data_IF_404888444572
#
_entry.id   IF_404888444572
#
_cell.length_a   1.000
_cell.length_b   1.000
_cell.length_c   1.000
_cell.angle_alpha   90.00
_cell.angle_beta   90.00
_cell.angle_gamma   90.00
#
_symmetry.space_group_name_H-M   'P 1'
#
loop_
_entity.id
_entity.type
_entity.pdbx_description
1 polymer ?
#
# COMPACT_ATOMS: atom_id res chain seq x y z
N UNK A 1 -29.48 7.25 8.71
CA UNK A 1 -29.73 8.33 8.27
C UNK A 1 -28.85 8.68 6.73
N UNK A 2 -29.14 9.00 5.91
CA UNK A 2 -27.81 8.90 4.57
C UNK A 2 -26.66 9.77 4.62
N UNK A 3 -25.81 10.53 4.18
CA UNK A 3 -24.77 10.84 3.78
C UNK A 3 -25.43 12.61 3.29
N UNK A 4 -25.02 13.29 4.76
CA UNK A 4 -25.65 14.70 5.09
C UNK A 4 -25.49 15.18 3.40
N UNK A 5 -25.82 16.36 3.26
CA UNK A 5 -25.91 16.65 1.94
C UNK A 5 -24.88 17.91 1.90
N UNK A 6 -24.04 18.58 3.32
CA UNK A 6 -22.93 19.24 3.44
C UNK A 6 -21.77 18.53 4.26
N UNK A 7 -21.01 18.60 4.17
CA UNK A 7 -19.43 17.69 4.92
C UNK A 7 -19.62 18.84 6.42
N UNK A 8 -19.15 18.07 7.00
CA UNK A 8 -19.03 18.63 8.62
C UNK A 8 -17.72 19.76 8.71
N UNK A 9 -16.52 19.17 8.11
CA UNK A 9 -14.96 19.71 7.94
C UNK A 9 -14.67 19.84 6.49
N UNK A 10 -14.14 20.91 5.64
CA UNK A 10 -13.44 20.54 4.44
C UNK A 10 -12.00 20.92 5.07
N UNK A 11 -11.77 19.90 4.26
CA UNK A 11 -9.69 19.68 4.24
C UNK A 11 -9.47 20.11 2.42
N UNK A 12 -8.94 21.50 2.41
CA UNK A 12 -8.11 21.89 0.95
C UNK A 12 -6.47 21.29 0.49
N UNK A 13 -6.39 20.94 -0.34
CA UNK A 13 -4.84 20.69 -0.40
C UNK A 13 -4.44 22.19 -1.27
N UNK A 14 -2.83 22.10 -1.40
CA UNK A 14 -2.24 23.57 -1.76
C UNK A 14 -2.37 23.80 -3.17
N UNK A 15 -1.76 22.41 -4.06
CA UNK A 15 -2.26 22.71 -4.91
C UNK A 15 -3.01 21.82 -6.24
N UNK A 16 -3.54 22.26 -7.50
CA UNK A 16 -4.01 21.68 -8.44
C UNK A 16 -2.93 20.39 -8.63
N UNK A 17 -4.03 19.47 -8.68
CA UNK A 17 -3.49 17.80 -8.90
C UNK A 17 -2.75 17.18 -8.29
N UNK A 18 -2.56 17.88 -6.41
CA UNK A 18 -1.61 17.34 -6.02
C UNK A 18 -2.78 15.29 -5.06
N UNK A 19 -3.64 15.53 -5.66
CA UNK A 19 -4.60 14.34 -5.47
C UNK A 19 -4.24 14.30 -3.78
N UNK A 20 -4.41 14.79 -2.94
CA UNK A 20 -4.76 14.94 -1.71
C UNK A 20 -6.13 14.42 -1.31
N UNK A 21 -6.14 13.33 -0.19
CA UNK A 21 -6.65 12.55 0.13
C UNK A 21 -6.92 10.78 -0.74
N UNK A 22 -5.30 10.80 -1.05
CA UNK A 22 -5.25 9.49 -1.78
C UNK A 22 -5.64 8.37 -0.84
N UNK A 23 -5.12 8.16 0.23
CA UNK A 23 -5.36 7.97 0.96
C UNK A 23 -5.73 8.25 2.41
N UNK A 24 -6.47 7.84 3.30
CA UNK A 24 -7.05 8.74 4.70
C UNK A 24 -7.14 7.39 5.86
N UNK A 25 -6.43 7.45 6.84
CA UNK A 25 -6.08 6.64 7.67
C UNK A 25 -6.42 7.09 9.30
N UNK A 26 -7.02 6.12 10.30
CA UNK A 26 -6.77 7.11 11.88
C UNK A 26 -6.26 6.23 12.55
N UNK A 27 -5.63 6.69 13.61
CA UNK A 27 -4.20 6.07 14.27
C UNK A 27 -5.01 6.91 15.98
N UNK A 28 -4.09 6.46 17.20
CA UNK A 28 -3.99 7.09 18.03
C UNK A 28 -2.36 7.14 17.87
N UNK A 29 -1.76 7.92 17.51
CA UNK A 29 -0.29 8.27 16.91
C UNK A 29 0.43 9.06 18.23
N UNK A 30 -0.15 9.82 19.15
CA UNK A 30 0.50 10.45 20.44
C UNK A 30 0.16 9.70 21.81
N UNK A 31 -0.40 8.36 21.82
CA UNK A 31 -1.26 7.48 22.44
C UNK A 31 -1.64 8.07 23.36
N UNK A 32 -2.65 9.44 22.86
CA UNK A 32 -4.09 10.12 24.11
C UNK A 32 -4.98 9.06 23.11
N UNK A 33 -6.01 8.99 23.84
CA UNK A 33 -7.59 8.73 23.75
C UNK A 33 -8.36 9.30 22.49
N UNK A 34 -7.92 9.77 21.69
CA UNK A 34 -8.26 10.32 20.53
C UNK A 34 -7.69 9.59 18.93
N UNK A 35 -8.68 9.74 18.20
CA UNK A 35 -8.12 8.89 16.86
C UNK A 35 -7.53 10.64 15.94
N UNK A 36 -5.94 10.24 15.53
CA UNK A 36 -5.46 10.95 15.07
C UNK A 36 -6.34 11.01 13.33
N UNK A 37 -6.37 12.05 12.80
CA UNK A 37 -6.46 11.81 11.10
C UNK A 37 -5.07 11.89 9.80
N UNK A 38 -4.90 10.99 9.44
CA UNK A 38 -3.62 11.33 8.62
C UNK A 38 -4.18 11.28 7.18
N UNK A 39 -3.56 11.90 6.21
CA UNK A 39 -3.61 12.20 5.33
C UNK A 39 -2.63 12.32 3.94
N UNK A 40 -2.92 11.37 2.80
CA UNK A 40 -1.92 10.58 2.18
C UNK A 40 -2.25 11.95 0.95
N UNK A 41 -0.92 12.68 -0.19
CA UNK A 41 -0.90 12.91 -1.44
C UNK A 41 0.23 12.36 -2.13
N UNK A 42 0.36 11.17 -2.53
CA UNK A 42 1.62 10.74 -3.39
C UNK A 42 1.90 12.17 -4.92
N UNK A 43 0.94 13.02 -5.06
CA UNK A 43 1.23 13.54 -6.27
C UNK A 43 1.95 15.58 -5.51
N UNK A 44 2.04 15.72 -4.48
CA UNK A 44 1.99 16.85 -3.85
C UNK A 44 3.02 17.22 -4.27
N UNK A 45 3.36 18.28 -4.31
CA UNK A 45 4.50 19.36 -5.05
C UNK A 45 4.73 20.47 -3.71
N UNK A 46 5.39 20.08 -3.02
CA UNK A 46 5.19 20.48 -1.29
C UNK A 46 6.07 21.70 -1.23
N UNK A 47 6.94 22.00 -2.80
CA UNK A 47 7.86 23.28 -3.05
C UNK A 47 7.59 24.20 -3.87
N UNK A 48 6.28 23.44 -4.54
CA UNK A 48 5.36 24.58 -5.52
C UNK A 48 5.45 23.95 -6.75
N UNK A 49 4.49 24.57 -7.60
CA UNK A 49 4.28 24.19 -8.61
C UNK A 49 5.52 23.62 -9.70
N UNK A 50 6.42 24.57 -9.87
CA UNK A 50 8.04 24.19 -10.92
C UNK A 50 9.29 23.29 -9.89
N UNK A 51 8.43 23.01 -9.38
CA UNK A 51 8.99 21.21 -8.37
C UNK A 51 8.47 20.30 -8.32
N UNK A 52 9.35 18.57 -8.73
CA UNK A 52 9.00 17.63 -9.21
C UNK A 52 8.40 17.67 -7.82
N UNK A 53 6.85 16.47 -8.45
CA UNK A 53 5.81 15.93 -7.19
C UNK A 53 6.64 14.65 -6.24
N UNK A 54 6.90 15.33 -4.93
CA UNK A 54 7.46 14.50 -4.20
C UNK A 54 7.07 13.45 -3.31
N UNK A 55 5.55 14.36 -3.54
CA UNK A 55 4.50 13.51 -2.31
C UNK A 55 4.63 13.98 -0.83
N UNK A 56 3.22 13.94 -0.05
CA UNK A 56 3.38 13.97 1.49
C UNK A 56 2.49 13.46 1.70
N UNK A 57 2.52 13.64 3.30
CA UNK A 57 1.86 12.85 4.19
C UNK A 57 1.49 14.43 5.16
N UNK A 58 0.46 14.28 5.33
CA UNK A 58 0.14 15.00 6.57
C UNK A 58 -0.38 14.88 7.45
N UNK A 59 -0.81 14.81 9.06
CA UNK A 59 -0.69 14.63 10.01
C UNK A 59 -1.88 15.32 11.42
N UNK A 60 -2.76 15.24 11.32
CA UNK A 60 -3.55 16.08 12.30
C UNK A 60 -3.86 15.16 13.88
N UNK A 61 -3.37 15.67 14.84
CA UNK A 61 -3.29 15.41 16.03
C UNK A 61 -5.06 16.04 16.76
N UNK A 62 -5.67 15.14 17.16
CA UNK A 62 -6.95 15.17 17.25
C UNK A 62 -6.67 16.02 18.77
N UNK A 63 -5.65 16.04 19.67
CA UNK A 63 -5.22 16.41 20.64
C UNK A 63 -5.32 18.09 20.51
N UNK A 64 -4.18 18.74 19.41
CA UNK A 64 -3.92 19.87 19.14
C UNK A 64 -5.03 20.37 18.42
N UNK A 65 -6.01 19.81 17.91
CA UNK A 65 -7.31 20.51 17.47
C UNK A 65 -8.52 20.70 18.44
N UNK A 66 -8.46 19.87 19.56
CA UNK A 66 -8.89 20.54 20.69
C UNK A 66 -8.64 20.65 21.27
N UNK A 67 -7.52 21.22 22.24
CA UNK A 67 -6.42 22.18 23.07
C UNK A 67 -6.68 23.77 22.61
N UNK A 68 -6.50 23.65 21.25
CA UNK A 68 -6.48 25.40 20.49
C UNK A 68 -8.29 25.77 20.21
N UNK A 69 -8.96 25.38 20.54
CA UNK A 69 -10.75 25.37 20.24
C UNK A 69 -10.65 26.00 19.05
N UNK A 70 -9.92 26.01 17.72
CA UNK A 70 -10.33 26.56 16.61
C UNK A 70 -10.27 25.80 15.26
N UNK A 71 -12.12 25.32 15.93
CA UNK A 71 -12.15 25.28 14.20
C UNK A 71 -12.62 26.51 13.71
N UNK A 72 -12.30 27.67 13.34
CA UNK A 72 -13.05 28.65 13.09
C UNK A 72 -13.50 28.41 11.73
N UNK A 73 -14.64 28.11 11.41
CA UNK A 73 -15.08 28.48 10.32
C UNK A 73 -15.75 26.81 9.44
N UNK A 74 -15.11 25.60 10.46
CA UNK A 74 -14.93 24.48 9.51
C UNK A 74 -14.19 24.17 8.35
N UNK A 75 -13.37 25.34 8.14
CA UNK A 75 -12.45 25.35 6.92
C UNK A 75 -11.29 24.76 7.39
N UNK A 76 -10.58 23.65 7.50
CA UNK A 76 -9.25 23.32 7.90
C UNK A 76 -8.70 23.26 6.39
N UNK A 77 -7.11 23.46 6.21
CA UNK A 77 -6.16 23.45 4.95
C UNK A 77 -5.54 22.55 5.97
N UNK A 78 -4.63 22.05 4.80
CA UNK A 78 -3.15 20.74 5.15
C UNK A 78 -2.37 21.53 5.84
N UNK A 79 -2.18 22.98 6.01
CA UNK A 79 -1.27 23.84 6.83
C UNK A 79 -1.50 23.84 7.89
N UNK A 80 -3.01 23.52 8.58
CA UNK A 80 -3.45 23.50 9.96
C UNK A 80 -2.77 21.74 10.37
N UNK A 81 -2.00 20.70 10.07
CA UNK A 81 -1.59 19.50 9.96
C UNK A 81 -0.57 20.02 11.41
N UNK A 82 -0.63 19.10 12.27
CA UNK A 82 0.29 19.13 13.11
C UNK A 82 1.85 18.48 12.49
N UNK A 83 1.81 17.68 12.28
CA UNK A 83 3.05 17.42 11.41
C UNK A 83 2.56 17.45 9.72
N UNK A 84 3.78 17.65 8.98
CA UNK A 84 3.94 16.66 7.51
C UNK A 84 5.30 16.26 7.02
N UNK A 85 5.12 15.46 6.04
CA UNK A 85 6.18 14.67 5.80
C UNK A 85 6.14 14.78 4.68
N UNK A 86 7.20 14.46 3.64
CA UNK A 86 7.56 14.99 2.57
C UNK A 86 8.72 14.13 1.79
N UNK A 87 8.16 13.49 0.73
CA UNK A 87 9.00 12.65 -0.07
C UNK A 87 10.57 12.88 -0.04
N UNK A 88 11.98 12.06 0.30
CA UNK A 88 13.17 12.31 -0.31
C UNK A 88 13.35 12.67 -1.41
N UNK A 89 12.62 12.53 -2.79
CA UNK A 89 13.19 12.31 -3.83
C UNK A 89 11.93 12.69 -4.70
N UNK A 90 12.21 13.79 -6.24
CA UNK A 90 11.20 13.65 -7.02
C UNK A 90 10.85 12.82 -7.86
N UNK A 91 9.28 12.54 -8.27
CA UNK A 91 8.60 12.28 -8.18
C UNK A 91 8.38 10.37 -7.48
N UNK A 92 8.53 10.25 -6.07
CA UNK A 92 9.14 9.53 -5.56
C UNK A 92 7.91 8.79 -5.71
N UNK A 93 6.84 9.54 -5.48
CA UNK A 93 5.50 9.39 -4.70
C UNK A 93 5.05 8.89 -3.45
N UNK A 94 5.91 9.46 -2.44
CA UNK A 94 5.76 9.25 -0.69
C UNK A 94 3.99 9.68 -0.77
N UNK A 95 4.19 8.71 -0.08
CA UNK A 95 2.47 8.49 0.72
C UNK A 95 1.85 7.94 -0.39
N UNK A 96 1.97 7.08 -1.49
CA UNK A 96 1.09 6.36 -2.48
C UNK A 96 0.67 4.95 -1.54
N UNK A 97 0.55 4.61 -0.28
CA UNK A 97 0.21 3.37 0.57
C UNK A 97 0.43 3.79 1.67
N UNK A 98 0.08 3.85 2.85
CA UNK A 98 0.03 3.86 4.57
C UNK A 98 -0.25 2.93 5.02
N UNK A 99 0.13 2.02 6.34
CA UNK A 99 -0.37 1.38 7.12
C UNK A 99 0.29 1.60 8.20
N UNK A 100 -0.62 1.26 9.92
CA UNK A 100 0.13 1.46 10.96
C UNK A 100 0.35 0.26 11.32
N UNK A 101 1.79 -0.06 11.67
CA UNK A 101 2.44 -0.98 12.40
C UNK A 101 1.73 -0.78 14.00
N UNK A 102 0.95 -2.19 14.45
CA UNK A 102 0.81 -2.13 16.06
C UNK A 102 2.01 -2.14 16.78
N UNK A 103 1.71 -1.35 17.90
CA UNK A 103 2.94 -1.72 18.78
C UNK A 103 3.24 -2.89 19.02
N UNK A 104 2.49 -4.41 19.01
CA UNK A 104 2.85 -6.01 19.24
C UNK A 104 3.74 -5.83 18.31
N UNK A 105 3.64 -5.49 17.58
CA UNK A 105 4.57 -6.22 16.38
C UNK A 105 6.19 -5.57 16.47
N UNK A 106 6.29 -4.15 17.20
CA UNK A 106 7.92 -3.25 17.08
C UNK A 106 8.12 -3.31 18.87
N UNK A 107 7.20 -3.68 19.91
CA UNK A 107 7.38 -3.36 21.39
C UNK A 107 8.64 -3.25 22.05
N UNK A 108 9.61 -3.62 20.99
CA UNK A 108 11.26 -3.55 21.63
C UNK A 108 12.24 -2.24 21.34
N UNK A 109 11.01 -1.47 20.82
CA UNK A 109 11.85 -0.38 19.86
C UNK A 109 10.90 1.08 20.32
N UNK A 110 9.45 0.38 20.25
CA UNK A 110 8.66 2.01 20.94
C UNK A 110 7.30 1.25 21.57
N UNK A 111 6.89 1.95 22.06
CA UNK A 111 5.24 1.68 22.67
C UNK A 111 4.21 2.50 21.78
N UNK A 112 4.76 3.48 21.00
CA UNK A 112 3.73 3.98 19.62
C UNK A 112 4.16 3.50 18.76
N UNK A 113 2.53 3.53 18.19
CA UNK A 113 2.69 2.83 16.63
C UNK A 113 3.28 3.54 15.84
N UNK A 114 3.72 2.83 14.71
CA UNK A 114 4.97 2.95 13.61
C UNK A 114 4.19 3.49 12.45
N UNK A 115 4.06 4.44 11.95
CA UNK A 115 3.34 4.53 10.58
C UNK A 115 4.19 4.53 9.05
N UNK A 116 4.13 3.30 8.57
CA UNK A 116 4.45 2.80 7.03
C UNK A 116 4.36 3.52 6.01
N UNK A 117 4.99 3.78 5.16
CA UNK A 117 4.69 4.65 3.74
C UNK A 117 5.51 4.76 2.48
N UNK A 118 4.60 3.85 1.70
CA UNK A 118 5.56 3.73 0.76
C UNK A 118 5.98 5.02 -0.37
N UNK A 119 6.96 4.97 -0.60
CA UNK A 119 7.50 5.79 -1.96
C UNK A 119 7.56 4.50 -2.97
N UNK A 120 7.41 3.90 -4.15
CA UNK A 120 7.08 3.06 -4.93
C UNK A 120 7.68 3.41 -6.46
N UNK A 121 8.22 4.69 -6.58
CA UNK A 121 8.93 4.89 -7.83
C UNK A 121 10.39 4.71 -7.47
N UNK A 122 10.84 4.33 -9.40
CA UNK A 122 12.21 4.03 -9.27
C UNK A 122 12.46 2.03 -8.60
N UNK A 123 13.08 2.56 -8.11
CA UNK A 123 13.33 1.33 -6.76
C UNK A 123 12.74 0.85 -5.71
N UNK A 124 11.47 1.88 -5.43
CA UNK A 124 10.88 1.59 -4.97
C UNK A 124 11.11 1.89 -3.26
N UNK A 125 10.80 2.67 -2.20
CA UNK A 125 11.23 2.53 -1.00
C UNK A 125 9.73 2.56 0.21
N UNK A 126 10.34 2.04 1.84
CA UNK A 126 9.04 2.06 2.52
C UNK A 126 10.01 2.72 3.82
N UNK A 127 8.85 3.87 4.26
CA UNK A 127 9.28 4.71 5.18
C UNK A 127 8.73 3.80 6.61
N UNK A 128 9.51 4.03 7.96
CA UNK A 128 8.80 3.84 8.92
C UNK A 128 9.54 5.02 10.04
N UNK A 129 7.95 5.58 10.59
CA UNK A 129 8.33 6.66 11.28
C UNK A 129 7.32 6.91 12.45
N UNK A 130 8.38 6.92 13.79
CA UNK A 130 7.17 6.89 15.10
C UNK A 130 6.80 8.61 14.97
N UNK A 131 6.00 8.71 16.14
CA UNK A 131 5.43 9.78 15.71
C UNK A 131 5.02 9.71 17.81
N UNK A 132 6.10 10.60 18.13
CA UNK A 132 6.28 10.79 19.47
C UNK A 132 6.29 12.79 19.82
N UNK A 133 7.20 13.03 20.33
CA UNK A 133 6.40 14.66 19.94
C UNK A 133 6.86 15.15 18.94
N UNK A 134 7.74 14.29 18.25
CA UNK A 134 7.87 14.51 16.62
C UNK A 134 8.27 13.35 15.73
N UNK A 135 7.85 13.63 15.04
CA UNK A 135 8.07 12.26 13.83
C UNK A 135 9.39 11.97 13.70
N UNK A 136 9.94 11.01 13.82
CA UNK A 136 11.06 10.68 13.76
C UNK A 136 11.37 8.91 12.61
N UNK A 137 11.83 9.12 11.70
CA UNK A 137 12.54 7.87 11.15
C UNK A 137 13.36 7.07 11.37
N UNK A 138 12.82 5.70 11.66
CA UNK A 138 13.41 4.70 12.31
C UNK A 138 14.15 4.19 11.22
N UNK A 139 13.49 3.52 9.98
CA UNK A 139 13.92 2.60 9.18
C UNK A 139 13.47 3.08 7.69
N UNK A 140 14.02 2.55 6.99
CA UNK A 140 14.04 3.02 5.52
C UNK A 140 14.39 1.47 4.61
N UNK A 141 13.24 1.02 3.99
CA UNK A 141 13.72 -0.74 3.25
C UNK A 141 13.37 0.09 1.76
N UNK A 142 14.47 -0.57 1.24
CA UNK A 142 14.63 -0.49 -0.48
C UNK A 142 14.26 -1.57 -1.23
N UNK A 143 13.62 -1.44 -2.59
CA UNK A 143 13.89 -2.43 -3.55
C UNK A 143 15.35 -2.31 -4.15
N UNK A 144 15.29 -3.32 -5.13
CA UNK A 144 16.52 -3.92 -5.80
C UNK A 144 16.87 -3.17 -6.88
N UNK A 145 16.11 -2.98 -7.88
CA UNK A 145 16.33 -2.87 -9.20
C UNK A 145 15.79 -1.40 -9.58
N UNK A 146 16.23 -0.84 -10.21
CA UNK A 146 15.65 0.40 -10.80
C UNK A 146 14.10 0.10 -11.77
N UNK A 147 13.08 0.46 -11.37
CA UNK A 147 11.78 0.37 -12.34
C UNK A 147 11.12 -0.65 -10.80
N UNK A 148 11.85 -1.66 -9.90
CA UNK A 148 10.60 -2.43 -9.30
C UNK A 148 9.43 -2.19 -8.86
N UNK A 149 9.63 -1.09 -8.37
CA UNK A 149 8.37 -0.14 -7.72
C UNK A 149 7.87 -1.37 -5.91
N UNK A 150 9.29 -1.60 -5.37
CA UNK A 150 8.73 -1.73 -4.06
C UNK A 150 7.91 -1.37 -3.00
N UNK A 151 7.16 -1.82 -2.38
CA UNK A 151 6.36 -1.06 -1.48
C UNK A 151 4.98 -0.35 -2.04
N UNK A 152 5.02 -0.40 -3.59
CA UNK A 152 3.80 0.02 -4.41
C UNK A 152 2.30 -0.91 -3.41
N UNK A 153 2.74 -1.72 -3.18
CA UNK A 153 1.33 -2.29 -2.00
C UNK A 153 2.27 -3.01 -1.07
N UNK A 154 1.57 -2.85 0.21
CA UNK A 154 1.73 -3.88 1.37
C UNK A 154 0.82 -4.13 2.32
N UNK A 155 0.84 -4.88 3.15
CA UNK A 155 -0.50 -5.09 4.15
C UNK A 155 0.29 -6.08 5.10
N UNK A 156 -0.01 -5.98 5.93
CA UNK A 156 0.79 -6.27 8.17
C UNK A 156 -0.49 -7.30 8.06
N UNK A 157 0.15 -8.76 8.78
CA UNK A 157 -0.15 -9.50 9.12
C UNK A 157 0.04 -9.23 10.79
N UNK A 158 -1.24 -8.48 11.70
CA UNK A 158 -0.41 -8.32 12.87
C UNK A 158 -0.53 -9.02 14.00
N UNK A 159 -1.25 -11.03 13.70
CA UNK A 159 -0.89 -11.63 14.89
C UNK A 159 0.41 -11.96 14.46
N UNK A 160 1.12 -12.29 13.64
CA UNK A 160 2.74 -12.70 13.53
C UNK A 160 3.69 -12.01 13.03
N UNK A 161 3.20 -10.78 13.24
CA UNK A 161 4.01 -9.37 12.88
C UNK A 161 4.91 -9.68 11.37
N UNK A 162 3.77 -9.90 10.46
CA UNK A 162 4.25 -10.51 8.92
C UNK A 162 4.01 -9.05 8.02
N UNK A 163 5.08 -8.48 7.47
CA UNK A 163 4.92 -7.39 6.67
C UNK A 163 4.80 -8.14 4.84
N UNK A 164 4.11 -8.06 4.24
CA UNK A 164 3.76 -8.60 2.80
C UNK A 164 4.05 -7.19 2.27
N UNK A 165 4.95 -7.26 1.00
CA UNK A 165 5.07 -5.90 0.51
C UNK A 165 5.47 -6.53 -1.22
N UNK A 166 4.31 -5.49 -1.99
CA UNK A 166 4.32 -6.08 -3.31
C UNK A 166 5.26 -5.03 -4.50
N UNK A 167 6.14 -5.62 -5.35
CA UNK A 167 6.86 -5.41 -6.20
C UNK A 167 6.53 -5.50 -8.01
N UNK A 168 5.56 -4.74 -8.09
CA UNK A 168 4.96 -5.38 -9.25
C UNK A 168 5.68 -5.09 -10.62
N UNK A 169 6.41 -4.78 -10.42
CA UNK A 169 7.43 -4.29 -11.92
C UNK A 169 8.96 -4.76 -12.07
N UNK A 170 8.97 -5.71 -10.39
CA UNK A 170 10.30 -6.55 -10.39
C UNK A 170 10.58 -8.01 -11.47
N UNK A 171 11.70 -7.96 -12.21
CA UNK A 171 11.72 -8.71 -12.93
C UNK A 171 11.98 -8.14 -14.02
N UNK A 172 13.33 -8.60 -15.39
CA UNK A 172 13.03 -8.21 -16.47
C UNK A 172 11.52 -8.82 -17.22
N UNK A 173 10.92 -7.84 -17.66
CA UNK A 173 9.58 -8.42 -18.49
C UNK A 173 8.29 -8.40 -16.97
N UNK A 174 8.50 -7.85 -16.12
CA UNK A 174 7.56 -7.42 -15.28
C UNK A 174 6.64 -8.53 -15.09
N UNK A 175 7.21 -9.41 -14.36
CA UNK A 175 6.54 -10.73 -13.23
C UNK A 175 5.72 -10.39 -12.40
N UNK A 176 6.42 -9.47 -11.68
CA UNK A 176 6.17 -8.87 -10.35
C UNK A 176 6.57 -9.27 -9.06
N UNK A 177 6.64 -9.54 -7.90
CA UNK A 177 6.79 -10.55 -7.12
C UNK A 177 6.39 -9.79 -5.66
N UNK A 178 6.43 -10.36 -4.38
CA UNK A 178 5.83 -10.30 -3.42
C UNK A 178 6.81 -10.79 -2.17
N UNK A 179 7.45 -10.09 -1.36
CA UNK A 179 7.90 -10.72 -0.33
C UNK A 179 7.85 -10.42 0.69
N UNK A 180 7.24 -11.09 1.48
CA UNK A 180 7.23 -11.38 3.24
C UNK A 180 8.43 -11.42 3.95
N UNK A 181 8.39 -10.51 5.15
CA UNK A 181 9.06 -9.56 5.52
C UNK A 181 9.04 -9.69 7.24
N UNK A 182 9.52 -10.77 8.14
CA UNK A 182 9.19 -10.35 9.50
C UNK A 182 9.84 -9.29 10.16
N UNK A 183 8.59 -8.59 11.02
CA UNK A 183 8.59 -7.11 11.41
C UNK A 183 9.76 -7.33 12.69
N UNK A 184 9.90 -8.34 13.30
CA UNK A 184 10.60 -8.58 14.41
C UNK A 184 12.09 -8.44 14.36
N UNK A 185 12.57 -9.14 13.16
CA UNK A 185 13.76 -9.46 12.60
C UNK A 185 14.68 -7.97 11.80
N UNK A 186 13.80 -7.13 11.50
CA UNK A 186 13.97 -5.73 10.97
C UNK A 186 14.79 -4.90 11.58
N UNK A 187 15.00 -4.71 12.98
CA UNK A 187 15.26 -3.62 13.93
C UNK A 187 16.30 -4.16 14.48
N UNK A 188 17.01 -5.61 14.36
CA UNK A 188 17.92 -6.12 15.07
C UNK A 188 19.69 -5.37 14.31
N UNK A 189 19.37 -5.28 13.07
CA UNK A 189 20.46 -4.69 12.90
C UNK A 189 20.74 -3.20 13.04
N UNK A 190 20.49 -2.58 13.59
CA UNK A 190 20.79 -0.97 14.11
C UNK A 190 21.51 -0.24 12.52
N UNK A 191 20.57 -0.48 11.79
CA UNK A 191 21.02 0.16 10.53
C UNK A 191 19.63 1.01 9.90
N UNK A 192 19.84 2.42 9.70
CA UNK A 192 18.88 2.73 9.27
C UNK A 192 18.09 2.72 7.86
N UNK A 193 19.08 2.50 7.19
CA UNK A 193 18.60 1.97 5.86
C UNK A 193 19.08 0.48 5.44
N UNK A 194 18.14 -0.55 5.04
CA UNK A 194 17.55 -1.89 4.36
C UNK A 194 17.77 -1.98 3.37
N UNK A 195 19.23 -2.23 2.41
CA UNK A 195 18.69 -3.36 0.86
C UNK A 195 17.84 -4.39 1.52
N UNK A 196 17.39 -4.97 0.12
CA UNK A 196 17.44 -5.86 0.43
C UNK A 196 18.25 -7.64 1.11
N UNK A 197 19.43 -7.29 0.45
CA UNK A 197 20.53 -8.15 1.17
C UNK A 197 20.78 -8.53 2.80
N UNK A 198 19.97 -7.05 3.11
CA UNK A 198 20.09 -6.94 4.96
C UNK A 198 18.54 -7.33 5.11
N UNK A 199 17.52 -7.61 4.43
CA UNK A 199 16.14 -7.90 5.16
C UNK A 199 16.15 -9.67 5.10
N UNK A 200 15.85 -10.43 6.48
CA UNK A 200 15.51 -11.54 6.91
C UNK A 200 14.41 -11.81 5.79
N UNK A 201 14.17 -11.84 4.43
CA UNK A 201 12.71 -12.35 3.58
C UNK A 201 12.51 -13.66 4.18
N UNK A 202 11.22 -13.94 4.57
CA UNK A 202 10.82 -15.18 5.12
C UNK A 202 10.38 -16.09 3.63
N UNK A 203 9.92 -15.50 2.84
CA UNK A 203 9.41 -16.19 1.16
C UNK A 203 10.08 -14.59 0.72
N UNK A 204 9.54 -15.18 -1.04
CA UNK A 204 9.85 -14.44 -2.12
C UNK A 204 9.00 -15.09 -2.90
N UNK A 205 7.97 -14.96 -3.20
CA UNK A 205 6.66 -15.05 -4.08
C UNK A 205 6.70 -14.33 -5.57
N UNK A 206 6.42 -15.20 -6.36
CA UNK A 206 7.10 -14.40 -8.11
C UNK A 206 6.12 -14.78 -9.09
N UNK A 207 5.67 -13.92 -9.82
CA UNK A 207 4.71 -14.33 -10.69
C UNK A 207 5.31 -15.34 -11.77
N UNK A 208 4.60 -15.88 -12.45
CA UNK A 208 4.81 -16.82 -13.94
C UNK A 208 4.92 -15.85 -14.73
N UNK A 209 4.35 -15.35 -15.43
CA UNK A 209 3.95 -14.66 -16.88
C UNK A 209 4.98 -12.93 -16.93
N UNK A 210 5.01 -12.91 -18.07
CA UNK A 210 5.26 -11.72 -18.65
C UNK A 210 4.47 -10.67 -18.44
N UNK A 211 4.63 -9.46 -17.79
CA UNK A 211 3.77 -8.44 -17.24
C UNK A 211 2.69 -8.66 -16.59
N UNK A 212 2.77 -9.93 -15.73
CA UNK A 212 1.81 -9.97 -14.74
C UNK A 212 1.62 -9.15 -13.64
N UNK A 213 2.45 -8.54 -13.12
CA UNK A 213 2.78 -7.69 -12.17
C UNK A 213 2.21 -7.78 -10.81
N UNK A 214 2.66 -9.33 -10.99
CA UNK A 214 2.16 -9.70 -9.17
C UNK A 214 2.68 -8.96 -8.13
N UNK A 215 1.64 -8.71 -7.04
CA UNK A 215 2.02 -7.51 -5.85
C UNK A 215 1.26 -6.57 -6.31
N UNK A 216 0.59 -6.09 -7.33
CA UNK A 216 -0.09 -4.76 -7.99
C UNK A 216 -0.59 -4.03 -6.61
N UNK A 217 -1.71 -5.20 -5.36
CA UNK A 217 -1.93 -4.99 -4.63
C UNK A 217 -2.57 -6.25 -3.78
N UNK A 218 -1.75 -6.28 -2.87
CA UNK A 218 -1.67 -7.40 -1.56
C UNK A 218 -2.48 -6.89 -0.23
N UNK A 219 -3.28 -7.88 0.18
CA UNK A 219 -4.01 -7.95 1.85
C UNK A 219 -3.93 -9.05 2.30
N UNK A 220 -3.93 -9.10 3.55
CA UNK A 220 -4.21 -9.91 4.40
C UNK A 220 -5.51 -10.48 5.01
N UNK A 221 -5.69 -11.59 4.78
CA UNK A 221 -7.26 -12.13 5.25
C UNK A 221 -7.07 -11.93 6.78
N UNK A 222 -7.92 -11.80 7.70
CA UNK A 222 -8.44 -12.41 9.14
C UNK A 222 -7.59 -13.78 9.43
N UNK A 223 -7.37 -14.89 8.63
CA UNK A 223 -7.48 -16.20 8.86
C UNK A 223 -6.17 -16.33 8.41
N UNK A 224 -5.15 -15.38 8.13
CA UNK A 224 -3.78 -15.16 8.10
C UNK A 224 -3.49 -15.75 6.35
N UNK A 225 -4.50 -16.13 5.39
CA UNK A 225 -3.92 -15.97 4.06
C UNK A 225 -3.27 -15.01 3.18
N UNK A 226 -3.08 -14.98 2.20
CA UNK A 226 -2.37 -13.30 1.67
C UNK A 226 -2.95 -13.55 0.40
N UNK A 227 -3.92 -12.69 0.09
CA UNK A 227 -4.45 -12.03 -1.37
C UNK A 227 -3.71 -11.26 -2.18
N UNK A 228 -3.11 -11.52 -3.51
CA UNK A 228 -2.29 -11.11 -4.49
C UNK A 228 -2.75 -11.02 -5.78
N UNK A 229 -2.81 -9.32 -5.83
CA UNK A 229 -3.72 -9.28 -7.18
C UNK A 229 -2.15 -8.89 -8.16
N UNK A 230 -2.71 -9.42 -9.50
CA UNK A 230 -1.30 -9.41 -10.50
C UNK A 230 -2.51 -9.06 -11.93
N UNK A 231 -2.61 -7.65 -12.32
CA UNK A 231 -3.01 -7.17 -13.24
C UNK A 231 -2.78 -6.83 -14.53
N UNK A 232 -3.08 -7.16 -15.42
CA UNK A 232 -1.64 -6.89 -16.63
C UNK A 232 -1.28 -5.93 -16.99
N UNK A 233 -0.10 -5.57 -17.50
CA UNK A 233 0.55 -4.57 -17.71
C UNK A 233 -0.45 -4.27 -19.13
N UNK A 234 -0.48 -2.57 -19.31
CA UNK A 234 -0.90 -2.47 -20.30
C UNK A 234 -0.07 -2.39 -21.98
N UNK A 235 1.14 -3.59 -21.87
CA UNK A 235 2.30 -4.07 -22.56
C UNK A 235 1.65 -4.28 -24.32
N UNK A 236 2.56 -4.36 -25.24
CA UNK A 236 1.80 -4.49 -26.12
C UNK A 236 1.70 -6.21 -26.46
N UNK A 237 0.73 -7.03 -25.72
CA UNK A 237 0.73 -8.13 -26.35
C UNK A 237 -0.06 -8.07 -27.70
N UNK A 238 0.79 -8.79 -28.80
CA UNK A 238 0.17 -8.69 -30.11
C UNK A 238 -0.83 -9.39 -30.42
N UNK A 239 -1.46 -8.57 -31.26
CA UNK A 239 -3.34 -8.84 -31.34
C UNK A 239 -3.64 -10.41 -31.00
N UNK A 240 -2.65 -11.03 -31.73
CA UNK A 240 -3.37 -12.53 -31.15
C UNK A 240 -3.20 -13.32 -30.12
N UNK A 241 -2.88 -12.35 -29.14
CA UNK A 241 -2.94 -13.26 -27.84
C UNK A 241 -3.77 -12.44 -26.73
N UNK A 242 -4.82 -12.22 -27.30
CA UNK A 242 -6.05 -11.89 -26.26
C UNK A 242 -6.28 -12.70 -25.35
N UNK A 243 -6.35 -14.31 -25.34
CA UNK A 243 -6.47 -14.74 -24.03
C UNK A 243 -5.21 -14.92 -22.84
N UNK A 244 -4.59 -13.84 -23.14
CA UNK A 244 -3.50 -13.65 -22.27
C UNK A 244 -3.20 -12.53 -21.57
N UNK A 245 -4.47 -11.31 -22.11
CA UNK A 245 -4.52 -10.33 -21.41
C UNK A 245 -5.27 -10.04 -20.49
N UNK A 246 -6.05 -11.04 -19.45
CA UNK A 246 -6.96 -11.08 -18.54
C UNK A 246 -5.86 -10.94 -17.35
N UNK A 247 -6.38 -9.83 -16.10
CA UNK A 247 -6.16 -9.74 -14.33
C UNK A 247 -6.26 -11.39 -13.72
N UNK A 248 -5.53 -11.20 -12.60
CA UNK A 248 -5.69 -12.32 -11.77
C UNK A 248 -5.57 -11.92 -10.24
N UNK A 249 -6.11 -12.40 -9.84
CA UNK A 249 -6.02 -12.56 -8.17
C UNK A 249 -5.76 -14.28 -7.82
N UNK A 250 -4.73 -13.90 -6.97
CA UNK A 250 -4.59 -15.18 -5.99
C UNK A 250 -4.70 -15.46 -4.38
N UNK A 251 -5.28 -16.26 -4.00
CA UNK A 251 -5.26 -16.33 -2.56
C UNK A 251 -3.93 -17.54 -2.37
N UNK A 252 -2.98 -17.09 -1.55
CA UNK A 252 -1.75 -18.09 -1.00
C UNK A 252 -2.27 -18.38 0.42
N UNK A 253 -2.50 -19.83 0.77
CA UNK A 253 -3.17 -20.26 2.18
C UNK A 253 -1.73 -19.75 3.26
N UNK A 254 -2.32 -19.11 4.45
CA UNK A 254 -1.29 -19.55 5.56
C UNK A 254 -0.87 -20.60 5.81
N UNK A 255 -1.23 -21.85 6.01
CA UNK A 255 -0.31 -23.26 5.93
C UNK A 255 0.92 -23.55 4.47
N UNK A 256 0.72 -22.93 3.70
CA UNK A 256 1.70 -22.72 2.39
C UNK A 256 3.10 -21.65 2.54
N UNK A 257 2.59 -20.54 3.50
CA UNK A 257 3.65 -19.69 4.14
C UNK A 257 4.70 -19.96 5.43
N UNK A 258 6.15 -20.14 4.86
CA UNK A 258 6.60 -20.70 5.72
C UNK A 258 6.98 -20.05 7.36
N UNK A 259 7.25 -20.69 8.18
CA UNK A 259 7.38 -20.08 9.43
C UNK A 259 9.16 -19.38 10.07
N UNK A 260 9.71 -20.17 8.73
CA UNK A 260 11.14 -19.68 9.24
C UNK A 260 11.39 -19.34 7.68
N UNK A 261 12.64 -18.25 7.43
CA UNK A 261 12.94 -17.59 6.10
C UNK A 261 13.66 -19.07 5.18
N UNK A 262 13.11 -18.97 4.41
CA UNK A 262 12.89 -19.77 2.81
C UNK A 262 13.53 -19.29 2.00
N UNK A 263 14.96 -19.24 1.72
CA UNK A 263 15.47 -18.42 0.81
C UNK A 263 15.20 -18.92 -0.49
N UNK A 264 14.32 -20.16 -1.39
CA UNK A 264 14.16 -20.42 -2.15
C UNK A 264 12.71 -19.22 -2.74
N UNK A 265 13.35 -19.06 -3.77
CA UNK A 265 12.07 -18.60 -4.89
C UNK A 265 11.00 -19.58 -5.04
N UNK A 266 9.80 -18.83 -4.95
CA UNK A 266 8.75 -19.52 -5.06
C UNK A 266 7.67 -19.07 -6.11
N UNK A 267 6.82 -19.73 -7.02
CA UNK A 267 6.46 -19.23 -8.03
C UNK A 267 4.59 -19.06 -7.52
N UNK A 268 4.13 -18.23 -8.10
CA UNK A 268 2.79 -17.80 -7.47
C UNK A 268 1.91 -19.12 -7.90
N UNK A 269 1.74 -20.16 -9.30
CA UNK A 269 1.53 -21.02 -9.41
C UNK A 269 1.50 -22.34 -8.31
N UNK A 270 2.80 -22.49 -7.81
CA UNK A 270 2.68 -23.65 -7.05
C UNK A 270 2.05 -23.30 -5.96
N UNK A 271 2.38 -21.72 -5.19
CA UNK A 271 2.09 -21.32 -4.03
C UNK A 271 0.20 -21.46 -4.00
N UNK A 272 -0.41 -20.81 -4.74
CA UNK A 272 -1.92 -20.34 -4.30
C UNK A 272 -2.82 -21.79 -4.85
N UNK A 273 -4.14 -21.42 -3.98
CA UNK A 273 -4.68 -22.54 -4.05
C UNK A 273 -6.18 -21.98 -4.82
N UNK A 274 -6.13 -20.52 -4.99
CA UNK A 274 -7.65 -19.70 -5.80
C UNK A 274 -6.98 -19.04 -6.60
N UNK A 275 -7.93 -18.97 -7.91
CA UNK A 275 -7.25 -18.09 -9.03
C UNK A 275 -8.96 -18.05 -9.28
N UNK A 276 -8.53 -16.04 -9.38
CA UNK A 276 -9.69 -15.41 -9.83
C UNK A 276 -9.35 -14.83 -10.88
N UNK A 277 -10.08 -14.75 -12.00
CA UNK A 277 -10.28 -14.37 -13.08
C UNK A 277 -11.14 -13.69 -13.95
N UNK A 278 -10.68 -12.76 -14.49
CA UNK A 278 -11.46 -11.63 -15.00
C UNK A 278 -12.67 -12.01 -15.60
N UNK A 279 -13.85 -12.18 -15.98
CA UNK A 279 -14.74 -12.51 -17.00
C UNK A 279 -14.64 -12.04 -18.42
N UNK A 280 -14.61 -10.72 -17.95
CA UNK A 280 -14.37 -10.14 -19.26
C UNK A 280 -13.27 -9.87 -20.21
N UNK A 281 -11.88 -10.07 -19.50
CA UNK A 281 -10.78 -9.94 -20.04
C UNK A 281 -10.16 -8.82 -20.06
N UNK A 282 -10.53 -8.33 -18.63
CA UNK A 282 -9.94 -7.12 -18.24
C UNK A 282 -8.57 -6.87 -17.72
N UNK A 283 -7.83 -6.58 -18.89
CA UNK A 283 -6.38 -6.48 -18.02
C UNK A 283 -6.35 -5.97 -17.25
N UNK A 284 -7.12 -4.79 -16.57
CA UNK A 284 -6.48 -4.16 -15.21
C UNK A 284 -7.38 -4.92 -13.87
N UNK A 285 -8.01 -5.97 -14.13
CA UNK A 285 -8.97 -6.69 -13.16
C UNK A 285 -7.59 -7.02 -11.50
N UNK A 286 -8.52 -6.30 -10.49
CA UNK A 286 -7.43 -6.86 -8.97
C UNK A 286 -6.29 -5.29 -9.20
N UNK A 287 -6.38 -4.00 -9.78
CA UNK A 287 -5.53 -3.24 -9.96
C UNK A 287 -5.80 -2.46 -8.27
N UNK A 288 -7.05 -2.64 -7.63
CA UNK A 288 -7.10 -2.78 -6.01
C UNK A 288 -7.78 -3.92 -5.62
N UNK A 289 -7.57 -3.59 -4.40
CA UNK A 289 -8.23 -5.04 -3.84
C UNK A 289 -8.78 -4.32 -2.44
N UNK A 290 -9.35 -4.86 -1.85
CA UNK A 290 -9.78 -4.60 0.17
C UNK A 290 -10.36 -5.97 0.37
N UNK A 291 -9.78 -6.81 1.62
CA UNK A 291 -10.38 -7.45 2.42
C UNK A 291 -11.55 -6.67 3.44
N UNK A 292 -12.67 -6.63 3.33
CA UNK A 292 -13.50 -6.77 4.48
C UNK A 292 -13.72 -7.41 5.10
N UNK A 293 -13.74 -7.31 6.67
CA UNK A 293 -14.22 -8.17 7.80
C UNK A 293 -14.92 -7.72 8.58
N UNK A 294 -15.71 -8.73 8.87
CA UNK A 294 -16.33 -8.92 10.28
C UNK A 294 -16.13 -9.88 10.96
N UNK A 295 -17.39 -10.00 12.26
CA UNK A 295 -16.49 -10.96 13.69
C UNK A 295 -16.88 -12.48 12.51
N UNK A 296 -17.99 -12.34 12.25
CA UNK A 296 -18.41 -13.72 11.27
C UNK A 296 -18.32 -13.96 10.11
N UNK A 297 -18.12 -13.17 8.96
CA UNK A 297 -17.86 -12.99 7.61
C UNK A 297 -16.31 -12.11 7.04
N UNK A 298 -15.70 -12.76 5.91
CA UNK A 298 -14.90 -11.63 5.34
C UNK A 298 -15.44 -11.68 3.81
N UNK A 299 -15.17 -10.85 3.19
CA UNK A 299 -15.09 -10.63 1.79
C UNK A 299 -14.30 -9.83 0.96
N UNK A 300 -13.87 -10.38 -0.03
CA UNK A 300 -12.64 -10.31 -0.97
C UNK A 300 -13.43 -9.17 -1.91
N UNK A 301 -13.46 -7.76 -2.09
CA UNK A 301 -13.53 -7.07 -3.13
C UNK A 301 -12.60 -6.49 -3.79
N UNK A 302 -12.39 -6.32 -5.27
CA UNK A 302 -11.74 -6.65 -6.20
C UNK A 302 -12.40 -5.71 -7.32
N UNK A 303 -11.54 -4.62 -7.41
CA UNK A 303 -11.88 -3.27 -8.31
C UNK A 303 -10.86 -3.69 -9.60
N UNK A 304 -11.89 -3.38 -11.03
CA UNK A 304 -10.74 -3.45 -11.93
C UNK A 304 -12.09 -1.67 -12.50
N UNK A 305 -10.52 -0.43 -12.57
CA UNK A 305 -10.88 0.62 -13.13
C UNK A 305 -11.15 0.60 -14.56
N UNK A 306 -11.89 1.84 -15.19
CA UNK A 306 -12.43 1.91 -16.22
C UNK A 306 -10.88 1.70 -17.21
N UNK A 307 -11.02 0.76 -18.19
CA UNK A 307 -9.70 0.22 -19.27
C UNK A 307 -10.39 1.40 -20.47
N UNK A 308 -9.31 1.75 -20.52
CA UNK A 308 -9.10 1.84 -22.44
C UNK A 308 -8.49 1.33 -23.19
N UNK A 309 -9.80 0.51 -23.66
CA UNK A 309 -9.58 -1.11 -24.75
C UNK A 309 -9.51 -0.11 -26.42
N UNK A 310 -8.31 0.35 -26.54
CA UNK A 310 -7.85 1.07 -27.53
C UNK A 310 -8.47 2.54 -27.32
N UNK A 311 -7.94 3.92 -27.86
CA UNK A 311 -8.02 5.05 -27.50
C UNK A 311 -9.74 5.66 -27.58
N UNK A 312 -10.64 4.78 -27.80
CA UNK A 312 -12.03 5.02 -28.72
C UNK A 312 -12.92 4.40 -27.40
N UNK A 313 -12.39 2.81 -26.43
CA UNK A 313 -13.69 2.05 -26.05
C UNK A 313 -13.27 2.49 -24.72
N UNK A 314 -14.05 3.29 -23.95
CA UNK A 314 -13.98 2.45 -21.95
C UNK A 314 -14.76 2.14 -21.91
N UNK A 315 -14.29 0.43 -21.54
CA UNK A 315 -15.16 -0.58 -20.37
C UNK A 315 -15.34 -0.16 -19.07
N UNK A 316 -16.66 0.08 -19.02
CA UNK A 316 -17.08 0.21 -17.29
C UNK A 316 -16.28 -0.24 -16.00
N UNK A 317 -15.84 0.24 -15.26
CA UNK A 317 -15.77 0.01 -13.92
C UNK A 317 -16.20 -1.27 -13.87
N UNK A 318 -15.77 -2.48 -12.98
CA UNK A 318 -15.99 -3.38 -12.45
C UNK A 318 -15.81 -3.63 -10.82
N UNK A 319 -17.29 -4.00 -9.90
CA UNK A 319 -16.38 -4.37 -8.60
C UNK A 319 -16.70 -5.91 -8.61
N UNK A 320 -15.91 -6.53 -7.72
CA UNK A 320 -16.32 -8.16 -7.74
C UNK A 320 -16.58 -8.43 -6.44
N UNK A 321 -17.35 -8.62 -5.54
CA UNK A 321 -17.50 -8.94 -4.40
C UNK A 321 -17.71 -10.75 -3.94
N UNK A 322 -16.66 -10.94 -3.02
CA UNK A 322 -16.88 -12.56 -2.75
C UNK A 322 -16.71 -12.83 -1.08
N UNK A 323 -17.49 -13.35 -0.77
CA UNK A 323 -17.47 -14.08 0.52
C UNK A 323 -16.23 -14.98 0.25
N UNK A 324 -15.86 -14.75 1.55
CA UNK A 324 -14.64 -15.80 1.97
C UNK A 324 -15.28 -16.50 2.42
N UNK A 325 -14.56 -18.13 2.80
CA UNK A 325 -15.28 -19.25 3.73
C UNK A 325 -13.75 -19.27 4.93
#
# INVERSE_FOLDING_TARGET
>A
DGLRTKPFIYIDGVNEHDAIGFELHTAHLDNDTLLDLIITSPYAQPHGYDQPQQGAVWIFLSSDFMNKQQIPDRQITINNASFTLFGESAKSKFGYSLQIIPPSCISHITSSPVLLISAPANQGKLYLFVIESQPRLIMTLQGVQNNDHFGQSFSIQPDKCWLAVGSPTQSIDWYGAVDIIPLNNLFNKNKLHLDRSDRSILISIHGDRIFERLGHSVQWTPQGDLVISAPLGKGKLLPLQLEKSEGYVYIVPANRIPSRPDPKIHYISTMSSIIYVAHNRLNRFGSQMNVLSSTSVSYLVISSPFTDMYDDVRLPGMLYVQQLK
#
